data_IF_762517200835
#
_entry.id   IF_762517200835
#
_cell.length_a   1.000
_cell.length_b   1.000
_cell.length_c   1.000
_cell.angle_alpha   90.00
_cell.angle_beta   90.00
_cell.angle_gamma   90.00
#
_symmetry.space_group_name_H-M   'P 1'
#
loop_
_entity.id
_entity.type
_entity.pdbx_description
1 polymer ?
#
# COMPACT_ATOMS: atom_id res chain seq x y z
N UNK A 1 8.82 23.67 -34.73
CA UNK A 1 9.32 24.11 -33.65
C UNK A 1 8.19 24.27 -32.93
N UNK A 2 7.39 24.91 -32.72
CA UNK A 2 5.85 25.71 -31.92
C UNK A 2 5.04 24.35 -31.19
N UNK A 3 4.56 23.30 -32.04
CA UNK A 3 3.85 22.51 -31.19
C UNK A 3 4.60 21.48 -30.39
N UNK A 4 5.95 21.34 -30.54
CA UNK A 4 6.51 20.33 -29.53
C UNK A 4 6.65 21.57 -28.14
N UNK A 5 7.05 22.63 -28.51
CA UNK A 5 6.72 23.94 -26.73
C UNK A 5 5.13 23.89 -26.56
N UNK A 6 4.23 23.76 -27.33
CA UNK A 6 2.94 23.57 -26.50
C UNK A 6 2.52 22.74 -25.76
N UNK A 7 2.86 20.90 -26.61
CA UNK A 7 3.24 19.56 -25.98
C UNK A 7 3.83 19.29 -25.03
N UNK A 8 4.91 20.25 -24.72
CA UNK A 8 5.48 19.98 -23.17
C UNK A 8 4.79 20.74 -21.87
N UNK A 9 3.97 22.13 -22.24
CA UNK A 9 3.82 22.47 -21.17
C UNK A 9 1.58 21.89 -20.86
N UNK A 10 1.24 21.33 -22.02
CA UNK A 10 0.00 20.55 -22.12
C UNK A 10 0.00 19.19 -21.25
N UNK A 11 1.22 18.80 -21.49
CA UNK A 11 1.83 17.26 -20.59
C UNK A 11 2.63 17.35 -19.32
N UNK A 12 2.48 18.80 -19.20
CA UNK A 12 3.63 19.26 -18.12
C UNK A 12 2.32 18.62 -16.46
N UNK A 13 1.02 18.87 -16.59
CA UNK A 13 0.35 18.86 -15.54
C UNK A 13 0.36 17.19 -15.05
N UNK A 14 0.51 16.56 -16.10
CA UNK A 14 0.20 15.41 -16.30
C UNK A 14 1.10 14.22 -15.98
N UNK A 15 2.60 15.07 -15.76
CA UNK A 15 3.91 14.75 -15.22
C UNK A 15 3.81 14.82 -14.01
N UNK A 16 3.84 15.78 -13.65
CA UNK A 16 3.37 16.29 -12.09
C UNK A 16 2.46 14.97 -10.91
N UNK A 17 1.41 14.98 -12.11
CA UNK A 17 0.66 13.87 -11.01
C UNK A 17 0.67 12.60 -10.97
N UNK A 18 1.81 12.39 -12.40
CA UNK A 18 2.75 11.08 -12.61
C UNK A 18 3.95 10.86 -11.03
N UNK A 19 4.76 12.18 -11.25
CA UNK A 19 5.50 11.91 -10.51
C UNK A 19 5.18 12.05 -8.63
N UNK A 20 3.91 12.60 -8.41
CA UNK A 20 3.13 12.64 -7.01
C UNK A 20 3.02 10.92 -6.77
N UNK A 21 2.17 10.32 -7.80
CA UNK A 21 1.92 8.80 -7.59
C UNK A 21 3.02 8.19 -7.53
N UNK A 22 4.11 8.33 -8.19
CA UNK A 22 5.41 7.62 -8.48
C UNK A 22 5.97 7.58 -7.01
N UNK A 23 5.88 9.06 -6.09
CA UNK A 23 6.54 9.18 -4.49
C UNK A 23 5.82 8.18 -3.84
N UNK A 24 4.32 8.48 -3.69
CA UNK A 24 3.35 7.99 -2.99
C UNK A 24 3.48 6.13 -3.42
N UNK A 25 3.67 5.58 -4.67
CA UNK A 25 3.77 4.12 -4.63
C UNK A 25 5.14 3.95 -3.99
N UNK A 26 5.97 4.41 -3.83
CA UNK A 26 7.66 4.26 -3.43
C UNK A 26 7.47 4.21 -2.25
N UNK A 27 7.00 4.71 -1.35
CA UNK A 27 6.45 4.83 0.48
C UNK A 27 5.69 3.82 0.50
N UNK A 28 4.68 3.67 -0.34
CA UNK A 28 4.10 2.06 -0.19
C UNK A 28 4.79 1.27 0.01
N UNK A 29 5.21 1.13 -1.44
CA UNK A 29 5.88 -0.06 -1.51
C UNK A 29 7.60 -0.38 -0.54
N UNK A 30 7.65 0.66 -0.36
CA UNK A 30 9.18 1.02 0.58
C UNK A 30 8.59 0.29 1.87
N UNK A 31 7.77 0.81 2.92
CA UNK A 31 7.43 0.60 4.35
C UNK A 31 6.77 -0.77 3.85
N UNK A 32 6.03 -1.33 3.38
CA UNK A 32 5.78 -2.70 3.31
C UNK A 32 7.10 -3.82 3.00
N UNK A 33 8.25 -3.24 2.14
CA UNK A 33 9.06 -3.95 1.94
C UNK A 33 10.11 -4.11 3.29
N UNK A 34 9.96 -2.87 3.93
CA UNK A 34 10.93 -2.66 5.60
C UNK A 34 10.22 -3.50 6.60
N UNK A 35 8.75 -3.75 6.42
CA UNK A 35 7.96 -4.75 7.34
C UNK A 35 8.31 -6.14 6.97
N UNK A 36 8.39 -6.49 5.58
CA UNK A 36 8.51 -7.20 5.20
C UNK A 36 10.32 -8.34 5.80
N UNK A 37 11.31 -6.77 5.78
CA UNK A 37 12.56 -7.61 6.54
C UNK A 37 12.75 -7.44 7.73
N UNK A 38 12.17 -6.73 8.35
CA UNK A 38 12.44 -6.83 9.77
C UNK A 38 11.51 -7.06 10.96
N UNK A 39 10.05 -7.11 10.58
CA UNK A 39 8.69 -7.40 11.49
C UNK A 39 8.97 -8.95 11.50
N UNK A 40 8.66 -9.55 12.34
CA UNK A 40 8.52 -11.03 13.26
C UNK A 40 7.43 -11.53 12.21
N UNK A 41 7.69 -12.65 11.98
CA UNK A 41 6.34 -13.38 11.14
C UNK A 41 5.90 -14.10 12.13
N UNK A 42 4.33 -14.47 12.34
CA UNK A 42 3.92 -15.20 13.79
C UNK A 42 2.53 -15.80 12.98
N UNK A 43 1.93 -16.79 13.49
CA UNK A 43 0.69 -17.23 13.32
C UNK A 43 -0.57 -17.10 14.27
N UNK A 44 -1.72 -16.19 13.72
CA UNK A 44 -2.43 -16.04 14.36
C UNK A 44 -4.07 -16.46 14.07
N UNK A 45 -4.50 -17.17 15.22
CA UNK A 45 -5.84 -17.80 15.22
C UNK A 45 -6.90 -16.45 15.37
N UNK A 46 -7.60 -16.54 14.34
CA UNK A 46 -8.84 -15.28 14.32
C UNK A 46 -9.78 -16.15 16.33
N UNK A 47 -9.93 -15.41 16.81
CA UNK A 47 -11.33 -15.97 17.80
C UNK A 47 -12.42 -14.98 17.69
N UNK A 48 -12.11 -14.14 17.05
CA UNK A 48 -13.43 -13.35 17.00
C UNK A 48 -14.22 -12.40 15.71
N UNK A 49 -15.48 -12.79 14.78
CA UNK A 49 -15.39 -11.27 13.79
C UNK A 49 -16.82 -11.07 13.95
N UNK A 50 -16.74 -9.55 13.76
CA UNK A 50 -17.94 -8.94 13.93
C UNK A 50 -18.28 -8.00 12.71
N UNK A 51 -19.25 -7.77 12.01
CA UNK A 51 -19.71 -7.43 11.39
C UNK A 51 -19.69 -6.08 11.09
N UNK A 52 -19.27 -5.04 10.18
CA UNK A 52 -19.94 -3.60 10.04
C UNK A 52 -19.93 -2.64 8.89
N UNK A 53 -21.07 -1.63 9.43
CA UNK A 53 -21.38 -0.87 8.26
C UNK A 53 -20.69 0.06 8.09
N UNK A 54 -20.12 1.06 7.47
CA UNK A 54 -19.34 2.20 7.52
C UNK A 54 -20.71 3.48 6.75
N UNK A 55 -21.11 4.29 7.44
CA UNK A 55 -21.90 5.14 6.34
C UNK A 55 -20.99 6.38 6.35
N UNK A 56 -20.35 6.50 4.72
CA UNK A 56 -19.45 7.52 4.63
C UNK A 56 -20.61 9.07 4.41
N UNK A 57 -19.97 10.33 4.59
CA UNK A 57 -21.04 11.55 4.29
C UNK A 57 -21.73 11.51 3.52
N UNK A 58 -21.39 10.93 1.86
CA UNK A 58 -22.11 11.12 0.63
C UNK A 58 -22.98 9.93 0.62
N UNK A 59 -23.59 8.89 1.56
CA UNK A 59 -24.49 7.86 1.52
C UNK A 59 -23.73 6.74 1.24
N UNK A 60 -22.19 6.71 0.40
CA UNK A 60 -21.27 5.56 0.47
C UNK A 60 -21.53 4.37 1.88
N UNK A 61 -22.08 3.32 1.64
CA UNK A 61 -21.87 2.45 2.72
C UNK A 61 -20.69 1.71 1.76
N UNK A 62 -19.75 1.30 3.23
CA UNK A 62 -18.75 0.53 3.38
C UNK A 62 -18.30 -0.78 4.16
N UNK A 63 -18.55 -1.76 3.79
CA UNK A 63 -18.94 -3.30 4.55
C UNK A 63 -17.19 -3.41 5.06
N UNK A 64 -17.30 -3.85 6.72
CA UNK A 64 -15.92 -4.13 6.87
C UNK A 64 -16.53 -5.35 8.08
N UNK A 65 -15.13 -5.88 8.35
CA UNK A 65 -15.29 -6.37 10.07
C UNK A 65 -14.36 -5.86 10.83
N UNK A 66 -14.80 -5.85 12.01
CA UNK A 66 -13.88 -6.35 13.27
C UNK A 66 -13.13 -7.31 13.30
N UNK A 67 -11.89 -7.92 13.74
CA UNK A 67 -11.51 -9.12 14.30
C UNK A 67 -10.83 -9.27 15.35
N UNK A 68 -11.03 -10.29 16.27
CA UNK A 68 -9.87 -10.15 17.65
C UNK A 68 -8.95 -11.07 17.00
N UNK A 69 -7.73 -11.48 17.45
CA UNK A 69 -6.72 -12.67 17.18
C UNK A 69 -5.82 -12.67 18.15
N UNK A 70 -5.18 -14.15 18.38
CA UNK A 70 -4.95 -14.66 19.51
C UNK A 70 -3.44 -15.31 18.61
N UNK A 71 -2.65 -14.80 19.25
CA UNK A 71 -1.13 -15.22 18.48
C UNK A 71 0.10 -15.36 19.68
N UNK A 72 1.22 -15.85 19.15
CA UNK A 72 2.53 -16.00 20.59
C UNK A 72 3.61 -15.04 19.61
N UNK A 73 4.16 -14.35 20.83
CA UNK A 73 5.22 -13.38 20.77
C UNK A 73 6.07 -14.30 21.54
N UNK A 74 6.99 -14.61 21.02
CA UNK A 74 7.75 -15.97 21.48
C UNK A 74 6.84 -17.08 22.22
N UNK A 75 6.93 -17.23 23.61
CA UNK A 75 6.56 -18.14 24.75
C UNK A 75 4.77 -17.32 25.35
N UNK A 76 4.79 -15.84 24.80
CA UNK A 76 3.98 -14.76 25.66
C UNK A 76 2.37 -15.13 24.81
N UNK A 77 1.19 -15.26 25.51
CA UNK A 77 0.37 -15.43 24.26
C UNK A 77 -0.24 -13.76 24.25
N UNK A 78 -0.42 -12.90 23.32
CA UNK A 78 -1.08 -12.25 23.21
C UNK A 78 -2.18 -12.01 22.49
N UNK A 79 -3.29 -11.17 22.45
CA UNK A 79 -4.16 -10.77 21.62
C UNK A 79 -4.23 -9.17 21.16
N UNK A 80 -4.95 -9.13 20.07
CA UNK A 80 -5.64 -7.97 19.00
C UNK A 80 -6.77 -8.13 19.18
N UNK A 81 -7.62 -6.96 18.59
CA UNK A 81 -8.88 -6.88 18.13
C UNK A 81 -9.16 -5.21 17.60
N UNK A 82 -9.10 -4.82 16.55
CA UNK A 82 -9.69 -3.85 15.85
C UNK A 82 -10.44 -4.32 14.45
N UNK A 83 -10.35 -2.68 13.68
CA UNK A 83 -10.75 -3.45 11.86
C UNK A 83 -10.07 -4.03 11.31
N UNK A 84 -10.29 -5.61 10.96
CA UNK A 84 -9.44 -6.02 10.18
C UNK A 84 -8.87 -5.73 9.11
N UNK A 85 -9.31 -4.71 8.30
CA UNK A 85 -8.57 -3.79 7.48
C UNK A 85 -6.79 -2.99 7.75
N UNK A 86 -6.96 -3.11 9.03
CA UNK A 86 -5.93 -2.58 9.37
C UNK A 86 -4.49 -3.42 9.64
N UNK A 87 -4.84 -4.52 9.77
CA UNK A 87 -4.39 -5.83 9.55
C UNK A 87 -4.64 -6.89 8.58
N UNK A 88 -5.35 -6.22 7.17
CA UNK A 88 -5.38 -6.91 5.57
C UNK A 88 -5.90 -7.54 5.60
N UNK A 89 -6.83 -7.99 6.47
CA UNK A 89 -8.25 -8.95 6.50
C UNK A 89 -9.25 -8.47 6.38
N UNK A 90 -10.21 -9.10 5.09
CA UNK A 90 -11.11 -8.19 4.80
C UNK A 90 -12.42 -9.31 4.80
N UNK A 91 -12.04 -10.71 4.88
CA UNK A 91 -13.52 -11.68 5.08
C UNK A 91 -12.24 -12.67 5.85
N UNK A 92 -12.97 -13.25 6.67
CA UNK A 92 -12.21 -14.33 7.86
C UNK A 92 -13.34 -15.25 8.46
N UNK A 93 -12.77 -16.32 9.07
CA UNK A 93 -13.91 -16.45 9.94
C UNK A 93 -12.76 -16.97 11.50
N UNK A 94 -13.89 -16.91 12.53
CA UNK A 94 -13.22 -17.42 13.75
C UNK A 94 -12.63 -19.02 13.61
N UNK A 95 -11.15 -18.95 14.48
CA UNK A 95 -11.10 -20.25 14.07
C UNK A 95 -9.76 -20.31 13.05
N UNK A 96 -10.08 -19.65 11.71
CA UNK A 96 -8.98 -19.22 10.70
C UNK A 96 -7.88 -18.83 11.23
N UNK A 97 -6.57 -19.70 10.84
CA UNK A 97 -5.18 -19.53 10.54
C UNK A 97 -4.27 -18.46 9.99
N UNK A 98 -4.29 -16.84 10.35
CA UNK A 98 -3.67 -16.14 9.72
C UNK A 98 -2.09 -15.87 10.11
N UNK A 99 -1.39 -15.55 8.71
CA UNK A 99 0.15 -14.94 8.86
C UNK A 99 -0.12 -13.75 9.46
N UNK A 100 0.30 -12.74 10.41
CA UNK A 100 0.65 -11.89 10.59
C UNK A 100 2.05 -11.54 11.19
N UNK A 101 2.64 -10.36 10.78
CA UNK A 101 4.08 -9.68 11.58
C UNK A 101 3.57 -9.00 12.10
N UNK A 102 4.87 -9.01 13.46
CA UNK A 102 4.45 -8.01 14.58
C UNK A 102 5.98 -7.00 14.32
N UNK A 103 5.72 -5.66 14.68
CA UNK A 103 6.82 -4.47 15.30
C UNK A 103 7.75 -5.60 16.65
N UNK A 104 9.16 -5.53 16.29
CA UNK A 104 9.69 -6.39 17.15
C UNK A 104 9.60 -5.23 18.39
N UNK A 105 9.67 -3.63 18.22
CA UNK A 105 9.67 -2.83 19.31
C UNK A 105 8.18 -2.78 19.95
N UNK A 106 7.08 -2.98 19.64
CA UNK A 106 5.82 -3.25 19.68
C UNK A 106 5.15 -4.07 19.35
N UNK A 107 4.97 -5.62 20.07
CA UNK A 107 4.00 -6.13 19.40
C UNK A 107 2.95 -6.17 19.46
N UNK A 108 2.20 -4.90 19.47
CA UNK A 108 0.56 -5.21 19.21
C UNK A 108 0.31 -4.20 18.49
N UNK A 109 1.63 -3.94 17.83
CA UNK A 109 1.26 -3.35 16.44
C UNK A 109 1.59 -4.54 15.52
N UNK A 110 0.70 -4.73 14.58
CA UNK A 110 0.34 -5.62 13.71
C UNK A 110 -0.32 -5.56 12.31
N UNK A 111 0.75 -6.33 11.52
CA UNK A 111 0.58 -6.18 9.83
C UNK A 111 0.37 -7.56 9.18
N UNK A 112 -0.56 -7.86 8.05
CA UNK A 112 -0.12 -8.67 7.24
C UNK A 112 0.90 -8.54 6.77
N UNK A 113 1.89 -8.88 6.24
CA UNK A 113 2.64 -8.83 4.95
C UNK A 113 1.95 -8.61 4.10
N UNK A 114 2.00 -7.70 3.79
CA UNK A 114 1.22 -6.33 2.89
C UNK A 114 2.07 -6.60 1.23
N UNK A 115 2.14 -7.95 1.45
CA UNK A 115 2.20 -8.34 -0.44
C UNK A 115 1.14 -8.79 -1.01
N UNK A 116 -0.02 -8.68 -0.37
CA UNK A 116 -1.46 -9.02 -1.40
C UNK A 116 -2.10 -8.03 -2.50
N UNK A 117 -1.12 -7.41 -2.78
CA UNK A 117 -1.31 -5.77 -3.76
C UNK A 117 0.88 -5.39 -4.58
N UNK A 118 1.22 -6.53 -4.00
CA UNK A 118 2.64 -5.54 -4.55
C UNK A 118 3.02 -5.49 -6.29
N UNK A 119 2.02 -6.30 -6.97
CA UNK A 119 2.26 -6.50 -8.59
C UNK A 119 1.18 -5.33 -9.35
N UNK A 120 0.38 -4.98 -8.46
CA UNK A 120 -0.23 -3.84 -8.60
C UNK A 120 0.57 -2.91 -8.43
N UNK A 121 1.21 -2.44 -7.40
CA UNK A 121 1.84 -1.81 -6.93
C UNK A 121 3.22 -1.27 -8.15
N UNK A 122 3.84 -2.15 -8.62
CA UNK A 122 4.74 -2.38 -9.11
C UNK A 122 4.43 -2.34 -11.11
N UNK A 123 3.42 -2.50 -11.06
CA UNK A 123 2.67 -2.08 -12.24
C UNK A 123 2.61 -0.48 -12.27
N UNK A 124 2.30 0.22 -11.31
CA UNK A 124 1.86 1.30 -11.11
C UNK A 124 3.38 2.11 -11.22
N UNK A 125 4.39 1.73 -10.26
CA UNK A 125 5.54 2.54 -10.36
C UNK A 125 6.35 2.59 -11.33
N UNK A 126 6.22 1.43 -12.65
CA UNK A 126 6.81 1.17 -13.54
C UNK A 126 6.25 1.84 -14.40
N UNK A 127 4.83 2.12 -14.45
CA UNK A 127 4.05 3.11 -15.82
C UNK A 127 4.67 4.57 -14.95
N UNK A 128 4.20 5.28 -13.73
CA UNK A 128 4.64 6.50 -13.97
C UNK A 128 6.09 6.98 -13.52
N UNK A 129 7.10 5.51 -13.63
CA UNK A 129 8.32 6.20 -13.78
C UNK A 129 8.85 6.18 -15.14
N UNK A 130 8.11 5.07 -15.53
CA UNK A 130 8.50 5.35 -17.54
C UNK A 130 8.17 6.64 -18.32
N UNK A 131 6.53 7.08 -17.79
CA UNK A 131 5.92 8.52 -18.24
C UNK A 131 6.99 9.43 -17.93
N UNK A 132 7.38 9.72 -16.62
CA UNK A 132 8.39 10.55 -16.49
C UNK A 132 9.51 10.67 -16.85
N UNK A 133 10.15 9.50 -16.88
CA UNK A 133 11.26 9.47 -17.51
C UNK A 133 11.74 9.76 -19.12
N UNK A 134 10.48 9.20 -19.76
CA UNK A 134 10.33 9.47 -21.16
C UNK A 134 9.80 11.16 -21.52
N UNK A 135 8.88 11.52 -20.63
CA UNK A 135 8.62 13.14 -20.61
C UNK A 135 9.85 14.10 -20.64
N UNK A 136 10.68 13.91 -19.47
CA UNK A 136 11.59 14.73 -19.18
C UNK A 136 12.53 14.33 -20.01
N UNK A 137 13.06 13.38 -20.55
CA UNK A 137 14.31 12.78 -21.61
C UNK A 137 13.75 13.36 -22.79
N UNK A 138 12.72 13.28 -23.13
CA UNK A 138 12.35 14.29 -24.39
C UNK A 138 11.75 15.39 -24.34
N UNK A 139 11.24 16.31 -23.75
CA UNK A 139 10.92 17.85 -23.54
C UNK A 139 12.11 18.38 -23.21
N UNK A 140 12.86 18.17 -22.07
CA UNK A 140 14.30 18.44 -21.31
C UNK A 140 15.82 17.95 -21.94
N UNK A 141 15.81 16.94 -22.22
CA UNK A 141 17.08 16.35 -22.14
C UNK A 141 17.81 16.21 -23.81
N UNK A 142 16.46 15.86 -24.90
CA UNK A 142 17.03 15.74 -25.80
C UNK A 142 16.78 17.14 -26.88
N UNK A 143 15.55 17.70 -26.44
CA UNK A 143 15.69 19.13 -26.94
C UNK A 143 16.44 19.91 -26.57
N UNK A 144 17.37 19.93 -25.63
CA UNK A 144 18.46 20.49 -24.91
C UNK A 144 19.60 20.30 -25.84
N UNK A 145 19.90 18.83 -27.15
CA UNK A 145 20.79 18.79 -27.93
C UNK A 145 20.37 18.45 -29.16
N UNK A 146 19.69 19.25 -29.68
CA UNK A 146 18.53 19.42 -30.87
C UNK A 146 19.40 21.44 -30.95
N UNK A 147 20.22 22.43 -30.13
CA UNK A 147 19.87 23.43 -30.67
C UNK A 147 22.13 23.05 -30.15
#
# INVERSE_FOLDING_TARGET
MAAMRLMRFLLMPFALIAAVLFIMGLHIFGTGFYHQAFWIQTVATVTEVVPYTEVHKKGFTTDGINVAVAYLVGDTPMTWSGKGKIIGLYSVNPGDKVELYYDPADPSNLDTAAMKGWRGGLLLLASTAGFVAFYVWLFWLRARRAH
#
